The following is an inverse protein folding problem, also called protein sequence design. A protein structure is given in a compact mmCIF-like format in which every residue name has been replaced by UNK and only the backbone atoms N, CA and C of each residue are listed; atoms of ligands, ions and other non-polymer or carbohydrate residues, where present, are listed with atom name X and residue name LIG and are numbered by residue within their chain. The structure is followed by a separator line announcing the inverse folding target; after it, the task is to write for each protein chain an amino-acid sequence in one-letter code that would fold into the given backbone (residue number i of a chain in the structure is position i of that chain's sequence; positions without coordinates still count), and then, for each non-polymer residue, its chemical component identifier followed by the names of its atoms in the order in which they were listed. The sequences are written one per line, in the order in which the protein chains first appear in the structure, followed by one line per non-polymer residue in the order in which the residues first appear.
data_IF_603586979963
#
_entry.id   IF_603586979963
#
_cell.length_a   1.000
_cell.length_b   1.000
_cell.length_c   1.000
_cell.angle_alpha   90.00
_cell.angle_beta   90.00
_cell.angle_gamma   90.00
#
_symmetry.space_group_name_H-M   'P 1'
#
loop_
_entity.id
_entity.type
_entity.pdbx_description
1 polymer ?
#
# COMPACT_ATOMS: atom_id res chain seq x y z
N UNK A 1 15.99 -28.34 -40.96
CA UNK A 1 15.88 -27.92 -40.30
C UNK A 1 15.45 -27.44 -39.92
N UNK A 2 15.19 -27.68 -39.69
CA UNK A 2 14.97 -26.90 -38.55
C UNK A 2 14.49 -26.40 -38.66
N UNK A 3 14.92 -26.13 -38.02
CA UNK A 3 15.13 -25.21 -37.03
C UNK A 3 14.44 -24.74 -36.81
N UNK A 4 14.81 -24.67 -36.75
CA UNK A 4 14.10 -23.96 -36.49
C UNK A 4 13.85 -23.16 -35.87
N UNK A 5 13.35 -23.23 -35.52
CA UNK A 5 13.07 -22.66 -34.82
C UNK A 5 12.32 -22.48 -33.74
N UNK A 6 13.57 -22.67 -34.06
CA UNK A 6 13.29 -22.30 -32.93
C UNK A 6 12.95 -21.43 -32.18
N UNK A 7 13.23 -21.10 -32.57
CA UNK A 7 12.92 -20.43 -31.82
C UNK A 7 12.08 -19.66 -31.26
N UNK A 8 12.10 -19.42 -31.24
CA UNK A 8 11.60 -19.01 -31.16
C UNK A 8 11.61 -19.07 -30.09
N UNK A 9 11.74 -19.19 -29.81
CA UNK A 9 11.55 -18.70 -28.87
C UNK A 9 11.11 -18.20 -28.68
N UNK A 10 11.12 -18.31 -28.55
CA UNK A 10 11.29 -17.25 -28.10
C UNK A 10 11.20 -16.74 -27.04
N UNK A 11 11.18 -17.04 -27.77
CA UNK A 11 11.26 -16.18 -27.53
C UNK A 11 10.18 -15.85 -26.66
N UNK A 12 10.29 -15.78 -26.80
CA UNK A 12 9.95 -15.54 -26.27
C UNK A 12 9.54 -15.12 -24.93
N UNK A 13 10.29 -15.01 -25.86
CA UNK A 13 9.92 -14.78 -24.99
C UNK A 13 9.78 -14.40 -23.90
N UNK A 14 9.83 -13.91 -24.30
CA UNK A 14 9.04 -13.40 -23.58
C UNK A 14 9.35 -13.16 -23.15
N UNK A 15 9.44 -12.79 -23.38
CA UNK A 15 9.03 -12.17 -22.92
C UNK A 15 8.77 -12.26 -21.85
N UNK A 16 8.61 -11.95 -21.97
CA UNK A 16 8.19 -11.11 -21.57
C UNK A 16 7.77 -10.94 -20.93
N UNK A 17 8.02 -11.28 -20.81
CA UNK A 17 7.72 -10.47 -19.75
C UNK A 17 7.61 -10.14 -19.07
N UNK A 18 8.12 -10.31 -19.40
CA UNK A 18 7.59 -9.46 -18.29
C UNK A 18 7.34 -8.75 -17.89
N UNK A 19 7.27 -8.74 -18.10
CA UNK A 19 6.92 -7.69 -17.59
C UNK A 19 6.51 -7.29 -16.99
N UNK A 20 6.65 -7.43 -16.88
CA UNK A 20 5.56 -6.64 -15.98
C UNK A 20 4.99 -6.92 -15.32
N UNK A 21 5.35 -7.30 -15.29
CA UNK A 21 4.51 -7.54 -14.29
C UNK A 21 5.18 -7.48 -13.54
N UNK A 22 5.59 -7.29 -12.94
CA UNK A 22 5.34 -7.42 -11.98
C UNK A 22 5.44 -6.04 -11.34
N UNK A 23 5.36 -5.53 -12.49
CA UNK A 23 5.54 -4.13 -11.88
C UNK A 23 3.73 -4.02 -10.94
N UNK A 24 3.20 -4.18 -11.35
CA UNK A 24 2.30 -3.70 -10.89
C UNK A 24 2.05 -4.80 -9.45
N UNK A 25 2.42 -5.46 -9.44
CA UNK A 25 1.71 -6.27 -8.10
C UNK A 25 2.26 -5.73 -7.25
N UNK A 26 4.01 -5.43 -7.17
CA UNK A 26 4.45 -4.27 -5.97
C UNK A 26 4.22 -3.18 -5.67
N UNK A 27 3.31 -2.74 -6.46
CA UNK A 27 2.51 -1.46 -6.04
C UNK A 27 2.83 -0.53 -4.85
N UNK A 28 1.86 -1.15 -4.14
CA UNK A 28 1.55 -0.70 -2.07
C UNK A 28 2.30 -1.50 -1.62
N UNK A 29 2.85 -2.48 -1.86
CA UNK A 29 3.44 -3.79 -0.34
C UNK A 29 4.55 -2.47 -0.27
N UNK A 30 4.94 -2.72 1.48
CA UNK A 30 6.32 -2.01 1.88
C UNK A 30 6.18 -1.33 3.13
N UNK A 31 7.14 -0.77 3.68
CA UNK A 31 6.74 -0.12 4.94
C UNK A 31 7.05 1.53 4.63
N UNK A 32 6.28 2.13 5.39
CA UNK A 32 6.42 4.12 5.05
C UNK A 32 6.17 4.49 6.71
N UNK A 33 6.77 5.44 6.73
CA UNK A 33 6.72 5.86 7.49
C UNK A 33 6.29 7.60 7.77
N UNK A 34 5.47 8.36 8.54
CA UNK A 34 4.95 9.58 8.40
C UNK A 34 5.33 10.44 9.86
N UNK A 35 6.55 11.44 9.36
CA UNK A 35 6.20 12.01 11.30
C UNK A 35 5.22 13.03 11.26
N UNK A 36 4.02 12.56 12.66
CA UNK A 36 3.44 13.66 11.82
C UNK A 36 2.94 15.07 13.54
N UNK A 37 3.20 16.05 13.23
CA UNK A 37 3.42 17.05 13.94
C UNK A 37 2.06 17.27 15.40
N UNK A 38 0.84 17.06 14.43
CA UNK A 38 -0.36 17.41 14.97
C UNK A 38 -1.56 17.72 14.41
N UNK A 39 -2.69 17.40 14.56
CA UNK A 39 -2.82 17.69 16.59
C UNK A 39 -2.58 16.67 17.04
N UNK A 40 -2.59 16.62 18.22
CA UNK A 40 -2.28 16.04 19.58
C UNK A 40 -3.27 14.64 19.47
N UNK A 41 -3.63 14.31 18.47
CA UNK A 41 -4.50 12.82 18.84
C UNK A 41 -4.20 11.92 17.44
N UNK A 42 -3.24 12.68 17.05
CA UNK A 42 -2.44 11.59 15.72
C UNK A 42 -1.15 12.24 15.36
N UNK A 43 -0.19 13.05 16.60
CA UNK A 43 0.55 13.38 17.10
C UNK A 43 1.63 12.09 17.12
N UNK A 44 3.17 12.12 16.20
CA UNK A 44 3.76 11.04 16.41
C UNK A 44 4.24 10.85 15.31
N UNK A 45 5.45 9.36 15.44
CA UNK A 45 6.10 8.49 14.58
C UNK A 45 5.22 7.47 13.93
N UNK A 46 4.68 7.76 12.94
CA UNK A 46 4.05 6.62 12.63
C UNK A 46 4.39 5.66 10.63
N UNK A 47 4.09 4.26 11.43
CA UNK A 47 5.07 3.57 10.55
C UNK A 47 3.97 2.77 9.89
N UNK A 48 3.98 2.41 8.74
CA UNK A 48 2.67 1.30 7.81
C UNK A 48 3.42 0.39 7.85
N UNK A 49 2.99 -0.63 7.80
CA UNK A 49 2.91 -1.61 6.85
C UNK A 49 2.24 -2.52 5.97
N UNK A 50 2.58 -2.67 4.60
CA UNK A 50 1.75 -3.45 3.82
C UNK A 50 2.20 -4.46 3.56
N UNK A 51 1.78 -5.52 3.99
CA UNK A 51 2.19 -7.23 3.35
C UNK A 51 0.91 -7.10 2.34
N UNK A 52 1.31 -8.40 1.76
CA UNK A 52 0.41 -8.91 0.78
C UNK A 52 -1.24 -9.49 1.66
N UNK A 53 -2.21 -8.59 1.72
CA UNK A 53 -3.45 -8.95 2.16
C UNK A 53 -4.11 -8.59 3.43
N UNK A 54 -2.45 -7.66 4.45
CA UNK A 54 -2.42 -7.68 5.64
C UNK A 54 -2.30 -5.70 5.76
N UNK A 55 -2.27 -4.98 6.73
CA UNK A 55 -1.64 -4.27 7.22
C UNK A 55 -1.38 -4.14 8.89
N UNK A 56 -0.18 -3.05 8.79
CA UNK A 56 -0.21 -2.78 10.51
C UNK A 56 0.29 -1.55 10.56
N UNK A 57 -0.01 -0.80 11.83
CA UNK A 57 0.35 0.49 11.86
C UNK A 57 0.79 0.65 13.42
N UNK A 58 1.53 1.49 13.44
CA UNK A 58 2.41 2.19 14.73
C UNK A 58 2.48 3.35 15.19
N UNK A 59 2.35 3.38 16.33
CA UNK A 59 2.92 4.68 16.80
C UNK A 59 4.00 5.27 17.81
N UNK A 60 4.83 5.79 17.25
CA UNK A 60 5.88 5.84 18.35
C UNK A 60 6.25 3.98 18.86
N UNK A 61 6.35 3.25 17.74
CA UNK A 61 7.11 1.97 18.62
C UNK A 61 5.95 0.95 18.66
N UNK A 62 5.07 1.59 18.90
CA UNK A 62 3.85 0.54 19.42
C UNK A 62 2.24 0.30 18.17
N UNK A 63 2.06 -0.97 18.32
CA UNK A 63 0.97 -1.56 17.15
C UNK A 63 -0.82 -0.60 17.78
N UNK A 64 -0.46 0.37 16.80
CA UNK A 64 -1.79 1.31 16.87
C UNK A 64 -3.20 0.41 16.41
N UNK A 65 -2.51 -0.40 15.69
CA UNK A 65 -4.28 -1.03 14.37
C UNK A 65 -3.58 -1.85 13.37
N UNK A 66 -4.36 -3.06 13.53
CA UNK A 66 -4.00 -3.94 12.47
C UNK A 66 -5.14 -4.19 11.50
N UNK A 67 -5.06 -4.91 10.64
CA UNK A 67 -6.42 -4.94 9.73
C UNK A 67 -5.71 -5.80 8.78
N UNK A 68 -6.69 -5.63 7.60
CA UNK A 68 -6.57 -6.44 5.94
C UNK A 68 -6.58 -5.39 5.09
N UNK A 69 -6.55 -6.00 3.98
CA UNK A 69 -6.42 -4.63 3.02
C UNK A 69 -6.34 -5.83 1.51
N UNK A 70 -7.19 -5.06 0.05
CA UNK A 70 -7.43 -5.15 -0.75
C UNK A 70 -6.45 -3.78 -1.50
N UNK A 71 -6.24 -4.13 -2.58
CA UNK A 71 -5.38 -2.90 -3.63
C UNK A 71 -5.46 -3.32 -4.73
N UNK A 72 -5.69 -2.37 -5.59
CA UNK A 72 -5.81 -2.48 -7.31
C UNK A 72 -4.59 -1.57 -7.64
N UNK A 73 -4.42 -1.38 -8.56
CA UNK A 73 -3.04 -0.26 -9.17
C UNK A 73 -3.25 1.04 -8.85
N UNK A 74 -4.86 1.56 -8.35
CA UNK A 74 -4.71 2.47 -8.32
C UNK A 74 -5.71 3.54 -6.57
N UNK A 75 -6.48 1.71 -6.56
CA UNK A 75 -7.00 2.31 -4.77
C UNK A 75 -6.90 1.09 -3.98
N UNK A 76 -6.77 1.17 -2.65
CA UNK A 76 -6.49 0.44 -1.62
C UNK A 76 -7.86 0.58 -0.64
N UNK A 77 -7.85 -0.63 -0.10
CA UNK A 77 -9.41 -0.63 0.93
C UNK A 77 -8.85 -1.43 1.83
N UNK A 78 -9.08 -0.50 3.30
CA UNK A 78 -8.33 -0.89 4.38
C UNK A 78 -10.20 -1.35 5.21
N UNK A 79 -9.76 -3.17 6.07
CA UNK A 79 -10.84 -3.20 7.57
C UNK A 79 -10.06 -3.45 7.93
N UNK A 80 -10.55 -3.20 9.09
CA UNK A 80 -10.11 -3.08 10.60
C UNK A 80 -11.46 -3.55 11.49
N UNK A 81 -12.20 -5.67 11.23
CA UNK A 81 -12.68 -5.53 12.09
C UNK A 81 -12.67 -5.54 13.72
N UNK A 82 -11.75 -5.61 14.02
CA UNK A 82 -11.37 -6.16 15.30
C UNK A 82 -10.96 -4.42 15.46
N UNK A 83 -10.69 -3.04 15.50
CA UNK A 83 -10.28 -2.33 15.28
C UNK A 83 -11.38 -1.21 15.13
N UNK A 84 -11.39 -0.04 14.64
CA UNK A 84 -12.10 0.69 14.33
C UNK A 84 -13.79 0.05 13.50
N UNK A 85 -13.99 -0.97 13.00
CA UNK A 85 -15.16 -2.20 12.88
C UNK A 85 -15.38 -1.25 11.24
N UNK A 86 -14.70 -0.11 10.52
CA UNK A 86 -15.00 0.12 9.28
C UNK A 86 -14.40 -0.19 8.19
N UNK A 87 -14.62 0.19 7.00
CA UNK A 87 -13.42 -0.44 5.77
C UNK A 87 -13.29 1.81 5.22
N UNK A 88 -12.24 1.64 4.77
CA UNK A 88 -12.24 3.41 4.63
C UNK A 88 -11.18 2.60 2.70
N UNK A 89 -12.04 3.57 1.68
CA UNK A 89 -11.35 3.05 0.87
C UNK A 89 -10.46 4.49 0.11
N UNK A 90 -9.01 4.82 -0.60
CA UNK A 90 -7.75 5.36 -0.79
C UNK A 90 -7.72 5.13 -2.27
N UNK A 91 -7.39 6.63 -2.71
CA UNK A 91 -6.40 6.64 -4.26
C UNK A 91 -5.27 6.65 -3.74
N UNK A 92 -4.01 5.73 -4.20
CA UNK A 92 -3.19 5.60 -3.44
C UNK A 92 -1.80 5.85 -4.98
N UNK A 93 -0.84 6.82 -4.80
CA UNK A 93 -0.10 6.86 -5.52
C UNK A 93 1.54 6.92 -5.03
N UNK A 94 1.99 6.92 -5.87
CA UNK A 94 3.99 6.28 -5.41
C UNK A 94 4.58 7.06 -6.47
N UNK A 95 5.49 8.12 -5.57
CA UNK A 95 6.27 8.98 -6.63
C UNK A 95 7.86 8.46 -5.93
N UNK A 96 8.72 7.51 -6.39
CA UNK A 96 10.10 7.14 -6.04
C UNK A 96 9.39 6.67 -4.81
N UNK A 97 10.19 7.07 -3.60
CA UNK A 97 9.73 6.77 -2.19
C UNK A 97 8.95 7.24 -1.44
N UNK A 98 8.09 8.19 -2.34
CA UNK A 98 6.66 9.03 -1.29
C UNK A 98 5.19 7.79 -1.57
N UNK A 99 4.79 7.49 -0.88
CA UNK A 99 3.31 7.20 -1.11
C UNK A 99 2.52 8.41 -0.44
N UNK A 100 0.95 8.77 -0.97
CA UNK A 100 0.48 9.48 -0.73
C UNK A 100 -1.38 8.88 -1.04
N UNK A 101 -1.79 8.78 -0.13
CA UNK A 101 -3.43 8.58 -0.27
C UNK A 101 -3.91 9.64 -0.29
N UNK A 102 -5.19 9.40 -1.34
CA UNK A 102 -6.52 10.28 -0.93
C UNK A 102 -7.90 9.63 -0.55
N UNK A 103 -8.24 10.09 0.35
CA UNK A 103 -9.70 9.39 0.71
C UNK A 103 -10.63 9.61 -0.47
N UNK A 104 -11.18 8.86 -0.36
CA UNK A 104 -12.41 8.50 -1.74
C UNK A 104 -13.41 8.20 -0.58
N UNK A 105 -13.64 7.46 0.89
CA UNK A 105 -14.42 6.91 1.45
C UNK A 105 -14.21 6.62 2.81
N UNK A 106 -14.55 6.71 4.05
CA UNK A 106 -14.35 6.43 5.32
C UNK A 106 -15.19 6.33 6.28
N UNK A 107 -15.38 5.64 7.22
CA UNK A 107 -16.09 5.08 7.72
C UNK A 107 -16.19 5.54 8.81
N UNK A 108 -17.32 6.14 9.36
CA UNK A 108 -17.52 7.27 10.76
C UNK A 108 -16.67 6.88 11.56
N UNK A 109 -16.53 5.32 12.06
CA UNK A 109 -15.91 5.25 13.79
C UNK A 109 -14.16 5.08 13.03
N UNK A 110 -13.60 5.56 11.83
CA UNK A 110 -12.31 5.40 11.38
C UNK A 110 -11.80 6.52 11.02
N UNK A 111 -12.23 7.65 11.57
CA UNK A 111 -11.54 8.87 11.53
C UNK A 111 -10.30 9.33 11.59
N UNK A 112 -9.58 8.42 12.55
CA UNK A 112 -8.58 8.57 12.96
C UNK A 112 -7.62 8.16 11.73
N UNK A 113 -7.92 6.42 11.19
CA UNK A 113 -7.33 6.48 9.79
C UNK A 113 -7.66 7.33 9.07
N UNK A 114 -8.39 7.75 8.69
CA UNK A 114 -8.39 9.13 8.01
C UNK A 114 -7.31 10.01 8.14
N UNK A 115 -7.34 10.35 9.35
CA UNK A 115 -6.72 11.57 9.40
C UNK A 115 -5.26 11.76 8.96
N UNK A 116 -4.17 10.35 9.42
CA UNK A 116 -2.99 9.81 9.32
C UNK A 116 -2.76 9.62 8.12
N UNK A 117 -4.02 8.58 7.25
CA UNK A 117 -3.54 8.32 6.23
C UNK A 117 -3.02 9.17 5.09
N UNK A 118 -4.11 10.68 5.23
CA UNK A 118 -3.76 11.76 4.54
C UNK A 118 -2.58 12.21 4.47
N UNK A 119 -1.88 11.85 5.38
CA UNK A 119 -0.66 12.61 5.10
C UNK A 119 0.75 11.78 4.33
N UNK A 120 1.57 12.42 3.84
CA UNK A 120 2.57 11.94 2.90
C UNK A 120 3.60 11.18 3.28
N UNK A 121 4.01 9.70 2.91
CA UNK A 121 4.46 8.54 3.77
C UNK A 121 5.76 8.55 2.50
N UNK A 122 6.86 7.95 3.53
CA UNK A 122 8.02 8.06 2.73
C UNK A 122 8.37 6.36 3.06
N UNK A 123 8.91 5.66 1.77
CA UNK A 123 8.86 4.23 2.02
C UNK A 123 10.18 3.78 2.94
N UNK A 124 10.56 2.98 3.93
CA UNK A 124 11.84 2.87 4.02
C UNK A 124 12.29 0.96 3.99
N UNK A 125 11.38 0.74 3.40
CA UNK A 125 11.50 -0.76 2.69
C UNK A 125 10.53 -1.19 2.16
#
# INVERSE_FOLDING_TARGET
MQSRTMSIVIGVVVALVIAPAGLAGGGVAGTYTASIKGPATIKGTWVLTLTKGAYRVSLDGRVHARGDHTATPTTITFREPAGCGGSGTYAWRRSGKTMTFVRKREAPTCQIRGAVLSRRFTQVR
#
